data_IF_935909264104
#
_entry.id   IF_935909264104
#
_cell.length_a   1.000
_cell.length_b   1.000
_cell.length_c   1.000
_cell.angle_alpha   90.00
_cell.angle_beta   90.00
_cell.angle_gamma   90.00
#
_symmetry.space_group_name_H-M   'P 1'
#
loop_
_entity.id
_entity.type
_entity.pdbx_description
1 polymer ?
#
# COMPACT_ATOMS: atom_id res chain seq x y z
N UNK A 1 -8.79 17.04 4.76
CA UNK A 1 -8.55 15.99 3.72
C UNK A 1 -7.73 15.96 2.78
N UNK A 2 -7.16 15.08 1.77
CA UNK A 2 -5.82 14.96 1.00
C UNK A 2 -5.42 16.34 0.74
N UNK A 3 -6.37 17.25 -0.01
CA UNK A 3 -6.11 18.73 0.23
C UNK A 3 -5.14 19.61 0.96
N UNK A 4 -5.55 18.92 2.79
CA UNK A 4 -4.84 19.84 3.48
C UNK A 4 -3.31 19.53 3.92
N UNK A 5 -3.01 18.83 2.83
CA UNK A 5 -1.64 17.96 3.36
C UNK A 5 -0.71 19.12 2.56
N UNK A 6 0.35 19.60 3.18
CA UNK A 6 2.00 20.60 3.25
C UNK A 6 2.91 19.41 3.04
N UNK A 7 4.02 20.17 2.80
CA UNK A 7 5.40 19.39 2.52
C UNK A 7 5.39 20.37 4.02
N UNK A 8 5.54 21.13 4.84
CA UNK A 8 5.77 21.08 6.61
C UNK A 8 4.72 20.63 7.45
N UNK A 9 3.87 19.69 6.84
CA UNK A 9 2.80 19.23 7.94
C UNK A 9 2.96 17.42 7.93
N UNK A 10 3.61 16.72 7.03
CA UNK A 10 4.38 15.32 6.91
C UNK A 10 4.68 15.46 8.36
N UNK A 11 4.59 13.83 8.79
CA UNK A 11 5.29 13.32 9.68
C UNK A 11 6.15 12.43 8.86
N UNK A 12 7.36 12.05 9.71
CA UNK A 12 8.17 10.94 9.98
C UNK A 12 8.25 9.94 10.67
N UNK A 13 8.14 8.71 10.19
CA UNK A 13 7.81 7.41 11.01
C UNK A 13 8.82 6.58 10.96
N UNK A 14 9.37 6.08 11.80
CA UNK A 14 10.90 5.34 12.02
C UNK A 14 9.90 4.20 11.83
N UNK A 15 10.70 2.78 11.66
CA UNK A 15 10.65 1.50 11.09
C UNK A 15 9.57 0.93 12.08
N UNK A 16 9.72 1.48 13.55
CA UNK A 16 8.81 0.89 14.76
C UNK A 16 7.42 1.14 14.70
N UNK A 17 7.28 2.45 13.70
CA UNK A 17 5.65 2.99 13.87
C UNK A 17 5.88 4.27 14.60
N UNK A 18 6.83 4.66 15.49
CA UNK A 18 7.36 5.91 16.02
C UNK A 18 6.85 7.10 15.13
N UNK A 19 6.46 8.35 15.78
CA UNK A 19 7.12 9.57 15.18
C UNK A 19 7.94 10.49 15.55
N UNK A 20 8.71 10.37 14.17
CA UNK A 20 10.14 11.04 14.85
C UNK A 20 10.21 12.56 14.65
N UNK A 21 9.20 12.71 13.73
CA UNK A 21 9.01 14.47 13.24
C UNK A 21 7.76 15.05 12.96
N UNK A 22 7.54 16.02 12.95
CA UNK A 22 6.04 16.70 13.34
C UNK A 22 5.10 15.90 14.26
N UNK A 23 3.72 16.64 14.23
CA UNK A 23 2.65 16.79 15.45
C UNK A 23 1.98 15.83 15.48
N UNK A 24 1.46 15.68 14.24
CA UNK A 24 0.53 14.56 13.91
C UNK A 24 0.15 13.06 14.23
N UNK A 25 -0.05 12.02 14.48
CA UNK A 25 -0.40 10.78 15.20
C UNK A 25 -0.31 10.10 13.57
N UNK A 26 0.26 8.88 13.90
CA UNK A 26 0.63 7.93 12.16
C UNK A 26 -0.58 7.08 12.47
N UNK A 27 -1.44 7.33 11.33
CA UNK A 27 -2.74 5.95 11.23
C UNK A 27 -1.68 4.71 11.44
N UNK A 28 -2.02 3.94 12.19
CA UNK A 28 -1.34 2.58 12.74
C UNK A 28 -2.06 1.69 11.23
N UNK A 29 -3.09 1.49 10.66
CA UNK A 29 -3.72 0.53 9.32
C UNK A 29 -2.63 1.08 8.12
N UNK A 30 -2.35 2.94 7.92
CA UNK A 30 -1.77 3.11 6.74
C UNK A 30 -0.03 2.95 7.18
N UNK A 31 0.53 2.85 8.06
CA UNK A 31 1.69 2.00 8.68
C UNK A 31 1.70 0.88 8.37
N UNK A 32 1.23 0.02 9.03
CA UNK A 32 1.17 -1.82 8.76
C UNK A 32 1.76 -2.22 7.37
N UNK A 33 0.48 -1.42 6.27
CA UNK A 33 0.49 -2.18 4.95
C UNK A 33 2.44 -0.86 4.59
N UNK A 34 2.58 0.36 4.42
CA UNK A 34 3.21 0.58 3.96
C UNK A 34 5.02 0.32 4.30
N UNK A 35 5.05 0.06 5.66
CA UNK A 35 6.02 -0.29 6.08
C UNK A 35 6.51 -1.68 5.95
N UNK A 36 5.50 -2.45 6.01
CA UNK A 36 5.92 -3.90 5.09
C UNK A 36 6.27 -4.05 3.58
N UNK A 37 5.83 -2.96 3.33
CA UNK A 37 6.43 -3.20 1.77
C UNK A 37 8.04 -2.23 1.38
N UNK A 38 8.16 -1.35 2.54
CA UNK A 38 9.38 -0.62 2.48
C UNK A 38 10.25 -1.43 2.91
N UNK A 39 10.20 -2.30 4.27
CA UNK A 39 11.27 -3.40 4.52
C UNK A 39 11.10 -4.40 3.68
N UNK A 40 10.63 -4.90 3.07
CA UNK A 40 10.50 -6.11 1.89
C UNK A 40 11.51 -5.79 0.95
N UNK A 41 11.41 -4.10 0.20
CA UNK A 41 11.54 -3.59 -0.94
C UNK A 41 12.30 -2.44 -0.42
N UNK A 42 13.58 -2.40 -0.76
CA UNK A 42 14.94 -1.23 -0.98
C UNK A 42 14.36 -0.72 -1.48
N UNK A 43 14.38 -0.83 -3.00
CA UNK A 43 13.96 -0.20 -4.36
C UNK A 43 12.86 0.43 -4.14
N UNK A 44 11.84 0.32 -3.71
CA UNK A 44 10.71 1.13 -2.87
C UNK A 44 10.67 1.97 -2.39
N UNK A 45 10.96 3.35 -3.22
CA UNK A 45 11.22 4.87 -2.49
C UNK A 45 9.97 5.18 -2.29
N UNK A 46 8.73 4.94 -2.57
CA UNK A 46 7.49 5.55 -2.49
C UNK A 46 6.51 4.61 -2.80
N UNK A 47 5.38 4.41 -1.85
CA UNK A 47 4.37 3.35 -1.94
C UNK A 47 3.13 4.14 -1.44
N UNK A 48 2.17 3.79 -2.57
CA UNK A 48 0.91 4.40 -2.46
C UNK A 48 -0.33 3.78 -2.52
N UNK A 49 -1.29 3.77 -1.55
CA UNK A 49 -2.20 2.97 -1.32
C UNK A 49 -3.57 3.44 -1.72
N UNK A 50 -4.67 3.20 -2.17
CA UNK A 50 -6.14 3.99 -2.73
C UNK A 50 -7.79 2.83 -2.69
N UNK A 51 -8.13 3.67 -1.99
CA UNK A 51 -9.44 2.85 -2.10
C UNK A 51 -10.38 3.78 -2.75
N UNK A 52 -10.07 4.04 -4.72
CA UNK A 52 -11.05 4.27 -5.80
C UNK A 52 -11.86 3.14 -5.57
N UNK A 53 -13.36 3.70 -5.91
CA UNK A 53 -14.57 2.68 -6.52
C UNK A 53 -14.31 1.27 -8.05
N UNK A 54 -13.65 2.26 -8.63
CA UNK A 54 -13.23 1.25 -9.78
C UNK A 54 -11.89 0.28 -9.45
N UNK A 55 -11.09 0.93 -8.50
CA UNK A 55 -9.83 -0.41 -7.95
C UNK A 55 -10.19 -1.25 -6.73
N UNK A 56 -11.11 -1.12 -5.97
CA UNK A 56 -11.92 -1.59 -4.91
C UNK A 56 -12.65 -2.91 -5.86
N UNK A 57 -13.70 -2.05 -6.67
CA UNK A 57 -14.60 -3.19 -7.66
C UNK A 57 -13.78 -4.18 -8.11
N UNK A 58 -12.47 -4.14 -8.80
CA UNK A 58 -11.64 -4.87 -9.73
C UNK A 58 -11.25 -5.94 -8.67
N UNK A 59 -10.23 -5.29 -7.42
CA UNK A 59 -10.01 -5.96 -6.70
C UNK A 59 -10.88 -6.81 -6.15
N UNK A 60 -11.72 -7.27 -6.25
CA UNK A 60 -12.98 -7.99 -5.57
C UNK A 60 -13.81 -8.93 -6.26
N UNK A 61 -13.24 -8.82 -7.75
CA UNK A 61 -13.37 -9.77 -8.97
C UNK A 61 -12.78 -11.24 -8.71
N UNK A 62 -12.98 -12.02 -8.87
CA UNK A 62 -12.05 -13.69 -9.34
C UNK A 62 -10.39 -13.36 -9.87
N UNK A 63 -11.27 -12.83 -11.23
CA UNK A 63 -9.94 -12.68 -12.28
C UNK A 63 -9.21 -11.59 -12.05
N UNK A 64 -9.80 -10.65 -11.13
CA UNK A 64 -8.45 -9.39 -11.12
C UNK A 64 -8.53 -8.51 -12.45
N UNK A 65 -7.47 -7.34 -12.25
CA UNK A 65 -7.24 -6.94 -14.07
C UNK A 65 -6.75 -8.01 -14.62
N UNK A 66 -8.14 -7.37 -15.55
CA UNK A 66 -8.23 -7.98 -17.25
C UNK A 66 -7.78 -7.59 -18.02
N UNK A 67 -6.40 -7.86 -19.51
CA UNK A 67 -5.95 -7.41 -20.05
C UNK A 67 -6.78 -7.09 -21.13
N UNK A 68 -7.94 -5.87 -21.35
CA UNK A 68 -8.72 -5.45 -22.36
C UNK A 68 -8.37 -4.37 -23.02
N UNK A 69 -7.51 -3.67 -22.21
CA UNK A 69 -7.39 -2.38 -23.34
C UNK A 69 -5.60 -2.54 -23.36
N UNK A 70 -5.41 -1.15 -23.92
CA UNK A 70 -3.60 -0.71 -24.02
C UNK A 70 -3.37 -0.57 -22.30
N UNK A 71 -3.99 0.17 -22.05
CA UNK A 71 -3.88 0.86 -20.33
C UNK A 71 -3.54 -0.71 -19.49
N UNK A 72 -4.31 -1.45 -19.63
CA UNK A 72 -4.16 -2.94 -18.73
C UNK A 72 -3.63 -3.87 -19.35
N UNK A 73 -2.85 -3.70 -20.30
CA UNK A 73 -1.42 -4.53 -21.03
C UNK A 73 -0.18 -3.87 -20.10
N UNK A 74 0.01 -2.72 -20.00
CA UNK A 74 0.97 -1.82 -19.06
C UNK A 74 1.28 -2.42 -17.59
N UNK A 75 0.21 -3.01 -17.45
CA UNK A 75 0.52 -3.70 -15.51
C UNK A 75 0.51 -5.45 -16.30
N UNK A 76 0.97 -6.14 -17.82
CA UNK A 76 1.15 -7.54 -17.62
C UNK A 76 2.10 -7.93 -17.24
N UNK A 77 1.37 -8.79 -16.41
CA UNK A 77 2.80 -9.73 -15.36
C UNK A 77 3.29 -8.60 -14.33
N UNK A 78 2.83 -7.39 -14.10
CA UNK A 78 3.50 -6.44 -12.94
C UNK A 78 2.38 -6.51 -11.92
N UNK A 79 1.09 -7.08 -11.66
CA UNK A 79 0.44 -7.23 -10.42
C UNK A 79 0.16 -8.26 -9.87
N UNK A 80 0.50 -8.17 -8.43
CA UNK A 80 0.57 -8.81 -7.31
C UNK A 80 -1.02 -8.94 -6.63
N UNK A 81 -1.18 -10.07 -6.27
CA UNK A 81 -2.72 -10.27 -5.23
C UNK A 81 -2.17 -10.54 -4.11
N UNK A 82 -2.98 -10.13 -3.41
CA UNK A 82 -2.37 -10.17 -1.84
C UNK A 82 -4.54 -10.68 -1.09
N UNK A 83 -4.56 -11.60 -0.54
CA UNK A 83 -6.26 -12.34 0.01
C UNK A 83 -6.58 -11.50 0.46
N UNK A 84 -7.49 -11.01 1.19
CA UNK A 84 -7.92 -9.88 2.14
C UNK A 84 -7.87 -10.56 3.70
N UNK A 85 -7.18 -10.29 4.08
CA UNK A 85 -7.35 -10.40 6.00
C UNK A 85 -7.96 -10.00 7.38
N UNK A 86 -8.79 -8.61 6.93
CA UNK A 86 -9.49 -7.69 7.53
C UNK A 86 -8.75 -6.41 7.42
N UNK A 87 -8.84 -5.69 8.85
CA UNK A 87 -8.03 -4.66 8.46
C UNK A 87 -6.72 -4.38 9.29
N UNK A 88 -6.11 -3.67 8.70
CA UNK A 88 -4.67 -4.15 8.91
C UNK A 88 -3.97 -3.17 10.59
N UNK A 89 -4.71 -3.84 11.34
CA UNK A 89 -4.13 -3.02 12.91
C UNK A 89 -2.60 -3.55 13.45
N UNK A 90 -2.39 -5.05 12.62
CA UNK A 90 -1.47 -5.72 13.36
C UNK A 90 -0.25 -5.78 12.46
N UNK A 91 0.85 -5.20 13.05
CA UNK A 91 2.31 -5.75 11.93
C UNK A 91 2.45 -7.09 11.53
N UNK A 92 2.39 -7.95 12.69
CA UNK A 92 2.48 -9.58 12.60
C UNK A 92 1.46 -10.58 11.58
N UNK A 93 0.60 -9.92 11.42
CA UNK A 93 -0.37 -9.85 10.53
C UNK A 93 -0.21 -10.10 9.17
N UNK A 94 0.42 -9.21 8.51
CA UNK A 94 0.41 -8.68 7.12
C UNK A 94 1.64 -9.17 6.45
N UNK A 95 1.70 -10.38 5.76
CA UNK A 95 2.25 -11.03 5.00
C UNK A 95 2.48 -10.52 3.61
N UNK A 96 2.83 -9.00 3.44
CA UNK A 96 2.71 -8.18 2.33
C UNK A 96 3.65 -9.03 1.38
N UNK A 97 4.77 -9.72 2.13
CA UNK A 97 5.86 -10.40 1.77
C UNK A 97 5.72 -11.27 0.54
N UNK A 98 4.66 -12.27 0.63
CA UNK A 98 4.15 -13.22 -0.64
C UNK A 98 4.02 -12.65 -1.87
N UNK A 99 3.24 -11.06 -1.99
CA UNK A 99 2.83 -10.47 -3.20
C UNK A 99 3.94 -9.63 -3.94
N UNK A 100 5.07 -9.28 -3.76
CA UNK A 100 6.01 -8.45 -3.45
C UNK A 100 7.26 -9.32 -4.42
N UNK A 101 7.25 -10.78 -4.28
CA UNK A 101 8.34 -11.52 -4.73
C UNK A 101 7.99 -11.95 -6.39
N UNK A 102 6.82 -11.27 -6.93
CA UNK A 102 6.95 -11.74 -8.39
C UNK A 102 7.49 -10.80 -9.82
N UNK A 103 8.81 -10.17 -9.68
CA UNK A 103 8.92 -9.54 -10.72
C UNK A 103 10.42 -9.38 -11.00
#
# INVERSE_FOLDING_TARGET
MFDEVTASNLIVVDMQGKVVEGSAPANSAGFTIHSAVHMAREDAHCVIHTHTLPGMAVAACQDGLLQLNQISTEFYQRVGYHPYEGVAFDLGRTRAHSALAGG
#
